data_IF_239176245738
#
_entry.id   IF_239176245738
#
_cell.length_a   1.000
_cell.length_b   1.000
_cell.length_c   1.000
_cell.angle_alpha   90.00
_cell.angle_beta   90.00
_cell.angle_gamma   90.00
#
_symmetry.space_group_name_H-M   'P 1'
#
loop_
_entity.id
_entity.type
_entity.pdbx_description
1 polymer ?
#
# COMPACT_ATOMS: atom_id res chain seq x y z
N UNK A 1 35.37 16.37 -32.48
CA UNK A 1 34.76 15.78 -30.92
C UNK A 1 33.73 15.02 -30.61
N UNK A 2 34.08 13.97 -30.44
CA UNK A 2 33.36 12.72 -30.58
C UNK A 2 33.43 11.82 -29.51
N UNK A 3 33.44 12.36 -28.19
CA UNK A 3 34.03 11.05 -26.84
C UNK A 3 32.91 11.04 -26.35
N UNK A 4 31.85 11.35 -26.35
CA UNK A 4 30.34 11.46 -25.44
C UNK A 4 29.70 10.74 -25.84
N UNK A 5 29.58 9.95 -26.94
CA UNK A 5 28.66 9.18 -27.18
C UNK A 5 28.74 7.25 -27.05
N UNK A 6 29.64 7.40 -26.49
CA UNK A 6 29.90 5.91 -26.20
C UNK A 6 29.61 5.33 -24.40
N UNK A 7 29.57 6.41 -24.02
CA UNK A 7 29.29 6.40 -22.51
C UNK A 7 28.21 6.34 -21.61
N UNK A 8 27.06 6.69 -22.89
CA UNK A 8 25.65 7.36 -22.72
C UNK A 8 25.05 5.56 -22.76
N UNK A 9 25.30 4.22 -23.10
CA UNK A 9 24.45 3.14 -22.96
C UNK A 9 24.94 2.81 -21.18
N UNK A 10 26.50 2.51 -20.83
CA UNK A 10 26.39 2.61 -19.92
C UNK A 10 26.15 3.36 -18.19
N UNK A 11 25.80 4.95 -18.93
CA UNK A 11 25.10 5.49 -17.60
C UNK A 11 23.62 4.98 -17.95
N UNK A 12 23.20 5.01 -19.00
CA UNK A 12 21.35 3.96 -18.81
C UNK A 12 21.74 3.04 -18.00
N UNK A 13 22.31 1.91 -18.42
CA UNK A 13 22.78 0.77 -17.94
C UNK A 13 22.55 0.66 -16.49
N UNK A 14 23.69 2.12 -15.62
CA UNK A 14 23.85 2.23 -14.26
C UNK A 14 22.67 2.91 -13.50
N UNK A 15 21.93 3.72 -14.51
CA UNK A 15 20.76 4.61 -14.08
C UNK A 15 19.41 3.19 -14.19
N UNK A 16 19.65 2.29 -14.62
CA UNK A 16 18.26 1.24 -14.75
C UNK A 16 18.73 0.15 -13.44
N UNK A 17 19.97 -0.17 -13.48
CA UNK A 17 20.31 -0.44 -12.09
C UNK A 17 19.77 -0.01 -11.00
N UNK A 18 20.35 1.38 -10.76
CA UNK A 18 20.24 2.43 -9.81
C UNK A 18 18.59 2.50 -9.49
N UNK A 19 17.64 2.83 -10.73
CA UNK A 19 16.18 2.35 -10.70
C UNK A 19 15.44 0.73 -9.59
N UNK A 20 16.73 -0.16 -10.16
CA UNK A 20 15.74 -1.76 -9.58
C UNK A 20 16.65 -2.07 -8.40
N UNK A 21 17.53 -1.77 -7.79
CA UNK A 21 18.11 -1.55 -6.75
C UNK A 21 18.61 -0.24 -5.81
N UNK A 22 17.89 0.70 -6.26
CA UNK A 22 17.47 1.89 -5.28
C UNK A 22 16.77 1.57 -3.92
N UNK A 23 17.32 2.37 -3.17
CA UNK A 23 16.37 2.16 -1.73
C UNK A 23 14.67 2.28 -2.29
N UNK A 24 14.47 0.95 -1.74
CA UNK A 24 13.55 0.53 -2.24
C UNK A 24 12.54 1.00 -0.77
N UNK A 25 11.05 0.41 -1.16
CA UNK A 25 10.20 0.37 0.21
C UNK A 25 10.11 -0.80 1.48
N UNK A 26 11.73 -0.48 2.07
CA UNK A 26 11.93 -1.13 2.75
C UNK A 26 11.33 -0.29 4.61
N UNK A 27 10.66 -1.38 4.94
CA UNK A 27 10.32 -0.48 6.70
C UNK A 27 11.55 0.66 7.18
N UNK A 28 12.58 -0.35 7.08
CA UNK A 28 13.40 0.90 7.67
C UNK A 28 13.73 2.13 7.10
N UNK A 29 13.79 2.53 6.36
CA UNK A 29 13.91 3.83 5.53
C UNK A 29 13.05 4.64 5.96
N UNK A 30 11.73 4.16 6.00
CA UNK A 30 10.54 4.83 6.38
C UNK A 30 10.49 5.52 8.04
N UNK A 31 10.92 4.61 8.75
CA UNK A 31 11.44 4.35 10.42
C UNK A 31 12.18 5.23 10.47
N UNK A 32 13.18 5.62 9.76
CA UNK A 32 14.51 6.44 10.18
C UNK A 32 14.11 7.91 9.29
N UNK A 33 13.70 7.95 8.29
CA UNK A 33 13.28 9.33 7.99
C UNK A 33 12.06 9.52 8.84
N UNK A 34 11.15 8.83 9.48
CA UNK A 34 10.10 9.44 10.56
C UNK A 34 11.00 9.88 12.18
N UNK A 35 12.03 9.15 12.58
CA UNK A 35 12.64 9.57 12.95
C UNK A 35 13.90 10.88 13.06
N UNK A 36 14.12 11.25 11.97
CA UNK A 36 14.85 12.46 11.66
C UNK A 36 14.21 13.53 11.72
N UNK A 37 12.56 13.43 10.96
CA UNK A 37 11.75 14.33 10.86
C UNK A 37 11.25 14.94 12.05
N UNK A 38 11.05 14.21 12.96
CA UNK A 38 10.68 14.29 14.81
C UNK A 38 12.07 14.96 15.35
N UNK A 39 13.23 14.57 15.19
CA UNK A 39 14.63 15.15 15.49
C UNK A 39 14.50 16.19 15.10
N UNK A 40 14.48 16.96 13.44
CA UNK A 40 14.01 18.21 13.08
C UNK A 40 13.03 19.40 13.85
N UNK A 41 12.16 18.78 14.01
CA UNK A 41 10.89 19.14 14.86
C UNK A 41 11.37 19.63 15.85
N UNK A 42 11.81 18.76 16.99
CA UNK A 42 12.46 18.54 18.71
C UNK A 42 13.48 19.84 18.12
N UNK A 43 14.54 19.73 17.59
CA UNK A 43 15.55 20.71 17.78
C UNK A 43 15.21 22.32 17.36
N UNK A 44 14.09 22.63 16.54
CA UNK A 44 13.71 24.03 15.83
C UNK A 44 12.64 24.29 16.84
N UNK A 45 11.98 23.29 17.81
CA UNK A 45 11.18 23.85 19.09
C UNK A 45 11.98 24.24 20.44
N UNK A 46 13.12 23.36 20.37
CA UNK A 46 13.73 23.22 21.62
C UNK A 46 14.34 24.79 21.90
N UNK A 47 13.98 25.98 21.63
CA UNK A 47 14.67 27.40 21.79
C UNK A 47 14.46 27.97 23.37
N UNK A 48 13.51 27.29 23.98
CA UNK A 48 13.17 28.35 25.31
C UNK A 48 13.42 27.47 26.53
N UNK A 49 14.08 28.35 27.36
CA UNK A 49 14.75 27.32 28.68
C UNK A 49 13.87 27.25 29.54
N UNK A 50 12.70 27.50 29.75
CA UNK A 50 11.59 27.44 30.52
C UNK A 50 11.04 25.70 30.66
N UNK A 51 11.10 25.06 29.29
CA UNK A 51 10.99 23.75 28.94
C UNK A 51 11.52 23.15 27.87
N UNK A 52 13.17 23.20 27.80
CA UNK A 52 13.70 22.84 27.24
C UNK A 52 13.65 21.02 27.46
N UNK A 53 13.86 20.53 26.06
CA UNK A 53 13.42 19.29 26.22
C UNK A 53 15.22 19.05 26.95
N UNK A 54 15.07 17.95 27.82
CA UNK A 54 16.76 17.72 28.42
C UNK A 54 17.50 16.79 27.47
N UNK A 55 19.01 16.76 27.62
CA UNK A 55 19.72 16.80 26.51
C UNK A 55 19.99 14.91 26.43
N UNK A 56 19.33 14.22 27.58
CA UNK A 56 19.55 12.58 27.61
C UNK A 56 17.72 12.23 26.70
N UNK A 57 17.52 13.15 25.84
CA UNK A 57 16.41 12.19 25.31
C UNK A 57 16.78 11.24 24.03
N UNK A 58 15.91 10.04 24.12
CA UNK A 58 16.85 9.10 23.33
C UNK A 58 15.07 8.75 22.46
N UNK A 59 15.18 8.19 21.50
CA UNK A 59 14.01 7.69 20.46
C UNK A 59 13.29 5.94 21.16
N UNK A 60 14.16 5.67 21.07
CA UNK A 60 14.17 4.35 22.04
C UNK A 60 14.36 4.47 23.15
N UNK A 61 13.67 3.41 23.94
CA UNK A 61 13.25 3.76 25.24
C UNK A 61 14.97 3.36 26.01
N UNK A 62 15.62 3.29 27.27
CA UNK A 62 16.41 2.88 27.83
C UNK A 62 16.16 1.61 28.28
N UNK A 63 17.45 0.44 28.02
CA UNK A 63 17.37 -0.69 27.63
C UNK A 63 16.84 -1.62 29.77
N UNK A 64 16.89 -0.44 30.42
CA UNK A 64 16.43 -1.12 31.66
C UNK A 64 14.72 -0.86 31.66
N UNK A 65 13.89 0.18 30.95
CA UNK A 65 12.98 0.43 31.37
C UNK A 65 11.77 -0.93 30.81
N UNK A 66 10.97 -0.98 31.42
CA UNK A 66 9.75 -1.73 31.14
C UNK A 66 9.45 -2.44 30.09
N UNK A 67 9.71 -1.27 28.86
CA UNK A 67 9.18 -1.39 27.75
C UNK A 67 10.17 -1.45 26.45
N UNK A 68 11.33 -1.82 27.12
CA UNK A 68 12.58 -1.95 26.51
C UNK A 68 12.66 -2.98 25.31
N UNK A 69 13.08 -3.10 24.13
CA UNK A 69 12.69 -4.21 23.66
C UNK A 69 13.68 -4.22 22.63
N UNK A 70 14.94 -5.05 23.27
CA UNK A 70 16.05 -5.05 22.45
C UNK A 70 15.83 -6.07 21.18
N UNK A 71 14.92 -6.40 20.77
CA UNK A 71 15.02 -6.93 19.25
C UNK A 71 15.02 -5.85 18.20
N UNK A 72 15.19 -6.29 17.00
CA UNK A 72 15.27 -5.28 16.25
C UNK A 72 13.90 -4.84 15.42
N UNK A 73 13.82 -3.49 15.52
CA UNK A 73 12.42 -2.63 15.23
C UNK A 73 11.72 -2.75 14.23
N UNK A 74 12.73 -3.03 13.40
CA UNK A 74 12.59 -2.83 11.48
C UNK A 74 12.11 -4.78 11.48
N UNK A 75 12.78 -6.05 12.15
CA UNK A 75 12.42 -7.21 11.75
C UNK A 75 12.63 -7.87 12.90
N UNK A 76 10.88 -7.77 14.22
CA UNK A 76 10.99 -8.37 15.24
C UNK A 76 10.88 -9.56 15.22
N UNK A 77 10.99 -10.79 16.16
CA UNK A 77 11.40 -12.05 16.10
C UNK A 77 9.59 -12.03 15.73
N UNK A 78 9.81 -13.41 15.16
CA UNK A 78 8.01 -14.07 14.98
C UNK A 78 7.79 -14.87 16.68
N UNK A 79 6.54 -14.41 17.05
CA UNK A 79 6.18 -15.53 18.24
C UNK A 79 6.60 -17.06 17.76
N UNK A 80 6.89 -17.72 18.87
CA UNK A 80 6.94 -19.32 18.46
C UNK A 80 5.83 -20.03 18.40
N UNK A 81 5.43 -20.68 17.14
CA UNK A 81 4.12 -20.96 16.70
C UNK A 81 3.98 -22.12 18.21
N UNK A 82 2.32 -22.40 18.33
CA UNK A 82 1.42 -23.24 18.93
C UNK A 82 2.24 -24.48 18.77
N UNK A 83 2.51 -24.96 19.93
CA UNK A 83 2.58 -27.06 20.10
C UNK A 83 1.76 -27.71 19.00
N UNK A 84 0.52 -27.37 19.26
CA UNK A 84 -0.57 -28.35 18.74
C UNK A 84 -0.15 -28.40 17.33
N UNK A 85 -0.29 -26.65 16.67
CA UNK A 85 -0.12 -26.47 14.97
C UNK A 85 1.43 -27.04 14.63
N UNK A 86 2.32 -26.77 15.50
CA UNK A 86 3.67 -27.29 14.92
C UNK A 86 3.13 -28.81 14.32
N UNK A 87 2.61 -30.07 15.51
CA UNK A 87 3.09 -30.91 15.78
C UNK A 87 1.35 -31.70 14.46
N UNK A 88 0.45 -31.33 14.77
CA UNK A 88 -1.07 -31.48 13.71
C UNK A 88 -1.17 -30.55 12.26
N UNK A 89 -0.36 -29.43 12.15
CA UNK A 89 -0.68 -28.74 10.90
C UNK A 89 0.14 -29.10 9.80
N UNK A 90 -0.33 -30.13 9.00
CA UNK A 90 0.51 -30.36 7.88
C UNK A 90 1.41 -29.02 7.35
N UNK A 91 2.83 -29.34 8.32
CA UNK A 91 3.79 -28.70 7.54
C UNK A 91 4.28 -28.32 6.14
N UNK A 92 4.05 -27.47 5.26
CA UNK A 92 4.15 -26.72 4.16
C UNK A 92 4.99 -27.43 3.69
N UNK A 93 4.94 -28.91 2.89
CA UNK A 93 6.58 -29.29 2.49
C UNK A 93 7.36 -28.65 1.48
N UNK A 94 8.74 -27.68 1.79
CA UNK A 94 9.25 -27.33 1.03
C UNK A 94 9.20 -28.04 -0.14
N UNK A 95 8.69 -27.72 -1.24
CA UNK A 95 8.62 -27.94 -2.19
C UNK A 95 10.16 -28.93 -3.14
N UNK A 96 10.95 -29.63 -2.68
CA UNK A 96 12.25 -29.97 -2.75
C UNK A 96 12.29 -30.71 -4.02
N UNK A 97 11.41 -31.55 -4.53
CA UNK A 97 11.53 -32.17 -5.78
C UNK A 97 9.93 -31.74 -6.49
N UNK A 98 9.62 -32.20 -7.36
CA UNK A 98 8.37 -31.98 -8.48
C UNK A 98 7.21 -32.38 -8.05
N UNK A 99 7.12 -33.03 -6.79
CA UNK A 99 5.78 -34.10 -5.91
C UNK A 99 5.75 -33.40 -5.23
N UNK A 100 5.81 -32.06 -4.60
CA UNK A 100 5.02 -31.30 -3.41
C UNK A 100 3.56 -30.99 -4.63
N UNK A 101 2.74 -31.76 -3.85
CA UNK A 101 1.30 -31.74 -4.85
C UNK A 101 1.45 -31.09 -6.10
N UNK A 102 2.14 -31.38 -7.08
CA UNK A 102 2.47 -30.32 -8.26
C UNK A 102 1.08 -29.81 -8.69
N UNK A 103 1.10 -28.55 -9.06
CA UNK A 103 -0.01 -27.50 -9.24
C UNK A 103 -0.85 -28.55 -10.00
N UNK A 104 -2.25 -29.01 -9.17
CA UNK A 104 -3.00 -29.90 -10.04
C UNK A 104 -3.88 -28.83 -10.87
N UNK A 105 -3.34 -28.03 -11.56
CA UNK A 105 -3.82 -27.28 -12.73
C UNK A 105 -4.75 -28.42 -13.93
N UNK A 106 -5.75 -29.09 -13.26
CA UNK A 106 -6.25 -29.79 -14.04
C UNK A 106 -7.61 -29.53 -14.34
N UNK A 107 -8.05 -29.76 -15.33
CA UNK A 107 -9.53 -28.57 -16.03
C UNK A 107 -10.25 -29.70 -14.81
N UNK A 108 -10.46 -30.33 -13.59
CA UNK A 108 -10.92 -31.36 -13.10
C UNK A 108 -12.43 -30.36 -12.37
N UNK A 109 -12.21 -29.73 -11.76
CA UNK A 109 -13.15 -28.39 -11.48
C UNK A 109 -13.70 -27.85 -12.43
N UNK A 110 -13.35 -27.50 -13.62
CA UNK A 110 -13.70 -26.53 -14.93
C UNK A 110 -14.51 -27.82 -15.52
N UNK A 111 -14.22 -28.94 -15.79
CA UNK A 111 -14.93 -29.81 -16.52
C UNK A 111 -16.10 -30.43 -15.88
N UNK A 112 -16.13 -30.42 -14.12
CA UNK A 112 -17.32 -30.48 -13.05
C UNK A 112 -18.29 -29.56 -13.63
N UNK A 113 -18.12 -28.13 -13.59
CA UNK A 113 -18.86 -27.32 -13.95
C UNK A 113 -19.33 -27.68 -15.32
N UNK A 114 -19.00 -27.56 -16.01
CA UNK A 114 -19.23 -27.85 -17.36
C UNK A 114 -20.14 -29.15 -17.58
N UNK A 115 -20.22 -30.11 -17.08
CA UNK A 115 -21.22 -31.37 -16.59
C UNK A 115 -22.49 -30.85 -16.24
N UNK A 116 -22.33 -30.33 -15.20
CA UNK A 116 -23.14 -29.40 -14.47
C UNK A 116 -24.44 -28.26 -15.26
N UNK A 117 -23.51 -27.49 -15.95
CA UNK A 117 -24.00 -26.74 -16.85
C UNK A 117 -25.00 -27.15 -17.98
N UNK A 118 -24.45 -28.62 -18.69
CA UNK A 118 -25.09 -28.98 -19.48
C UNK A 118 -26.07 -30.03 -18.85
N UNK A 119 -25.98 -30.54 -17.90
CA UNK A 119 -27.55 -31.36 -17.07
C UNK A 119 -28.15 -30.34 -16.83
N UNK A 120 -27.91 -29.39 -16.56
CA UNK A 120 -29.19 -27.77 -16.61
C UNK A 120 -29.61 -27.91 -17.09
N UNK A 121 -28.79 -27.33 -18.31
CA UNK A 121 -29.88 -27.22 -20.07
C UNK A 121 -30.71 -28.35 -20.28
N UNK A 122 -30.34 -29.47 -19.89
CA UNK A 122 -31.05 -30.65 -20.75
C UNK A 122 -32.42 -30.43 -19.28
N UNK A 123 -32.39 -30.31 -18.35
CA UNK A 123 -33.70 -30.71 -17.33
C UNK A 123 -34.32 -29.31 -17.74
N UNK A 124 -33.98 -28.09 -18.11
CA UNK A 124 -34.57 -26.85 -18.57
C UNK A 124 -35.49 -26.79 -19.78
N UNK A 125 -36.98 -27.23 -19.62
CA UNK A 125 -37.84 -27.11 -20.79
C UNK A 125 -38.16 -25.96 -21.77
N UNK A 126 -37.33 -25.04 -20.95
CA UNK A 126 -37.49 -23.99 -21.90
C UNK A 126 -36.13 -23.36 -22.43
N UNK A 127 -34.79 -23.91 -22.49
CA UNK A 127 -33.36 -24.01 -22.78
C UNK A 127 -33.63 -23.19 -24.26
N UNK A 128 -32.85 -21.78 -24.49
CA UNK A 128 -33.06 -21.40 -25.79
C UNK A 128 -31.82 -22.64 -26.26
N UNK A 129 -32.45 -23.08 -27.32
CA UNK A 129 -31.75 -24.15 -28.41
C UNK A 129 -30.57 -23.21 -29.09
N UNK A 130 -29.35 -23.48 -29.03
CA UNK A 130 -28.16 -22.80 -29.49
C UNK A 130 -28.21 -21.92 -29.82
N UNK A 131 -27.96 -20.90 -29.71
CA UNK A 131 -27.58 -19.25 -30.10
C UNK A 131 -26.03 -20.26 -31.00
N UNK A 132 -26.54 -20.01 -31.90
CA UNK A 132 -25.00 -20.29 -33.25
C UNK A 132 -23.98 -19.39 -32.64
N UNK A 133 -22.88 -19.82 -33.01
CA UNK A 133 -21.06 -19.79 -32.28
C UNK A 133 -21.57 -18.15 -32.30
N UNK A 134 -21.69 -17.32 -31.39
CA UNK A 134 -21.10 -15.90 -30.79
C UNK A 134 -19.90 -15.54 -31.43
N UNK A 135 -19.98 -15.18 -32.82
CA UNK A 135 -18.44 -14.56 -33.03
C UNK A 135 -17.57 -14.22 -32.31
N UNK A 136 -16.38 -13.77 -32.77
CA UNK A 136 -15.24 -13.03 -31.81
C UNK A 136 -16.07 -11.59 -30.83
N UNK A 137 -15.65 -12.18 -30.04
CA UNK A 137 -16.32 -10.99 -28.96
C UNK A 137 -15.60 -9.52 -29.45
N UNK A 138 -16.61 -8.95 -29.69
CA UNK A 138 -15.79 -7.55 -30.38
C UNK A 138 -14.93 -6.86 -29.10
N UNK A 139 -13.66 -6.26 -29.11
CA UNK A 139 -12.86 -6.33 -28.07
C UNK A 139 -13.40 -5.07 -27.58
N UNK A 140 -12.91 -4.77 -26.13
CA UNK A 140 -13.27 -3.97 -25.08
C UNK A 140 -13.19 -3.00 -25.91
N UNK A 141 -13.87 -1.56 -25.51
CA UNK A 141 -13.41 -0.50 -25.82
C UNK A 141 -12.39 0.06 -25.83
N UNK A 142 -11.64 0.44 -26.49
CA UNK A 142 -10.21 0.98 -26.31
C UNK A 142 -10.55 2.11 -25.08
N UNK A 143 -9.53 1.84 -24.37
CA UNK A 143 -9.47 3.49 -23.20
C UNK A 143 -8.45 3.90 -24.06
N UNK A 144 -8.64 4.90 -25.39
CA UNK A 144 -7.66 5.94 -25.67
C UNK A 144 -8.58 6.88 -25.34
N UNK A 145 -8.09 7.81 -24.31
CA UNK A 145 -8.59 8.92 -23.65
C UNK A 145 -9.59 9.37 -23.03
N UNK A 146 -9.70 8.85 -21.80
CA UNK A 146 -10.26 9.30 -20.94
C UNK A 146 -9.60 8.66 -19.01
N UNK A 147 -9.59 9.98 -18.91
CA UNK A 147 -8.39 9.53 -17.80
C UNK A 147 -9.34 9.28 -16.66
N UNK A 148 -8.87 8.44 -15.88
CA UNK A 148 -9.08 8.21 -14.63
C UNK A 148 -10.55 9.25 -13.51
N UNK A 149 -11.48 8.56 -13.76
CA UNK A 149 -12.54 8.67 -12.58
C UNK A 149 -13.36 8.02 -11.71
N UNK A 150 -12.66 6.53 -11.45
CA UNK A 150 -13.36 5.87 -10.69
C UNK A 150 -11.97 5.57 -9.43
N UNK A 151 -12.02 6.64 -8.20
CA UNK A 151 -11.66 6.42 -6.97
C UNK A 151 -12.30 7.83 -6.34
N UNK A 152 -13.20 7.75 -5.22
CA UNK A 152 -13.65 7.96 -4.15
C UNK A 152 -14.75 8.88 -4.03
N UNK A 153 -16.09 7.70 -3.77
CA UNK A 153 -17.02 8.32 -3.62
C UNK A 153 -16.82 8.46 -2.17
N UNK A 154 -16.14 9.63 -1.64
CA UNK A 154 -15.91 10.20 -0.13
C UNK A 154 -16.16 12.08 -0.32
N UNK A 155 -16.98 12.23 0.03
CA UNK A 155 -17.11 14.22 0.51
C UNK A 155 -16.95 14.34 -0.51
N UNK A 156 -18.41 15.10 -1.37
CA UNK A 156 -18.11 16.14 -1.63
C UNK A 156 -17.92 17.67 -1.02
N UNK A 157 -17.10 18.41 -1.24
CA UNK A 157 -16.79 20.15 -0.36
C UNK A 157 -17.70 20.85 -1.10
N UNK A 158 -18.68 21.67 -0.15
CA UNK A 158 -19.69 22.13 -0.50
C UNK A 158 -18.40 23.50 -1.36
N UNK A 159 -19.22 24.11 -2.15
CA UNK A 159 -18.23 25.27 -2.78
C UNK A 159 -18.60 26.59 -1.63
N UNK A 160 -17.63 27.78 -1.01
CA UNK A 160 -17.61 28.49 -0.78
C UNK A 160 -18.93 29.10 -1.23
N UNK A 161 -19.85 29.72 0.06
CA UNK A 161 -20.79 30.36 -0.09
C UNK A 161 -20.32 32.25 -0.37
N UNK A 162 -20.08 32.83 -1.22
CA UNK A 162 -19.44 33.97 -1.77
C UNK A 162 -21.07 34.82 -0.63
N UNK A 163 -20.93 34.67 0.37
CA UNK A 163 -21.94 36.05 1.40
C UNK A 163 -20.78 36.73 2.11
N UNK A 164 -20.85 38.39 1.32
CA UNK A 164 -20.49 39.33 2.19
C UNK A 164 -20.63 39.94 3.24
N UNK A 165 -20.14 38.98 4.50
CA UNK A 165 -20.01 39.66 5.80
C UNK A 165 -19.51 41.10 6.12
N UNK A 166 -20.21 42.02 5.83
CA UNK A 166 -19.66 43.56 6.55
C UNK A 166 -19.70 43.22 7.92
N UNK A 167 -18.76 43.95 8.68
CA UNK A 167 -18.56 43.82 9.83
C UNK A 167 -19.13 44.80 10.49
N UNK A 168 -20.01 44.75 12.03
CA UNK A 168 -20.47 45.84 11.89
C UNK A 168 -19.46 47.08 12.58
N UNK A 169 -19.70 48.28 12.50
CA UNK A 169 -18.86 49.23 12.67
C UNK A 169 -19.25 49.51 14.61
N UNK A 170 -17.90 49.61 15.09
CA UNK A 170 -17.62 50.19 16.58
C UNK A 170 -17.46 51.57 16.82
N UNK A 171 -19.10 52.52 16.39
CA UNK A 171 -18.64 53.63 17.38
C UNK A 171 -18.56 53.81 18.86
N UNK A 172 -17.33 54.45 18.82
CA UNK A 172 -17.18 54.72 19.96
C UNK A 172 -18.25 55.93 20.26
N UNK A 173 -18.56 56.70 21.42
CA UNK A 173 -18.86 57.17 22.81
C UNK A 173 -19.49 56.54 24.06
N UNK A 174 -18.75 57.25 25.04
CA UNK A 174 -18.39 58.43 25.61
C UNK A 174 -18.66 58.79 27.36
N UNK A 175 -17.60 59.47 27.42
CA UNK A 175 -17.55 59.88 28.82
C UNK A 175 -18.50 60.17 29.52
N UNK A 176 -18.11 59.79 30.91
CA UNK A 176 -19.47 60.07 32.05
C UNK A 176 -18.46 59.22 33.52
N UNK A 177 -18.87 60.49 34.50
CA UNK A 177 -17.90 60.04 35.52
C UNK A 177 -16.72 61.13 36.29
#
# INVERSE_FOLDING_TARGET
MHGSARCLPFVAAFALLALLFGPGCARYNYRERADKDVAGIISQKNVFPDWQVKKDWHVYPDPRARFADASNPDRPPYPPDDYAAKLLAPNPQRPTKKSGVGRQDGEGYVSLLQQWDAENRADDPNAPTARAAAGPTPPPPSLKGRGSRYWMSLGEPRAPMSGCFSPPSLQGGGMGG
#
